data_IF_248212954977
#
_entry.id   IF_248212954977
#
_cell.length_a   1.000
_cell.length_b   1.000
_cell.length_c   1.000
_cell.angle_alpha   90.00
_cell.angle_beta   90.00
_cell.angle_gamma   90.00
#
_symmetry.space_group_name_H-M   'P 1'
#
loop_
_entity.id
_entity.type
_entity.pdbx_description
1 polymer ?
#
# COMPACT_ATOMS: atom_id res chain seq x y z
N UNK A 1 -20.31 -20.02 -8.92
CA UNK A 1 -19.53 -19.51 -8.29
C UNK A 1 -20.01 -18.13 -7.86
N UNK A 2 -20.86 -17.71 -7.10
CA UNK A 2 -21.19 -16.33 -7.07
C UNK A 2 -19.87 -15.37 -6.38
N UNK A 3 -19.43 -14.76 -6.77
CA UNK A 3 -18.54 -13.70 -5.96
C UNK A 3 -19.37 -13.30 -5.27
N UNK A 4 -18.66 -13.75 -4.08
CA UNK A 4 -19.48 -12.91 -2.47
C UNK A 4 -19.18 -11.02 -2.96
N UNK A 5 -18.16 -10.77 -3.74
CA UNK A 5 -17.60 -9.27 -3.90
C UNK A 5 -18.72 -8.79 -4.45
N UNK A 6 -19.88 -9.42 -4.94
CA UNK A 6 -20.78 -8.29 -5.98
C UNK A 6 -19.70 -7.60 -7.46
N UNK A 7 -18.92 -8.06 -7.38
CA UNK A 7 -18.60 -7.77 -9.05
C UNK A 7 -19.16 -8.07 -10.31
N UNK A 8 -19.97 -7.71 -10.54
CA UNK A 8 -20.98 -8.12 -11.81
C UNK A 8 -20.30 -7.27 -13.26
N UNK A 9 -21.08 -7.58 -14.10
CA UNK A 9 -21.48 -6.41 -15.20
C UNK A 9 -21.94 -5.70 -14.78
N UNK A 10 -23.03 -5.29 -14.18
CA UNK A 10 -23.99 -4.21 -13.68
C UNK A 10 -22.75 -3.70 -12.67
N UNK A 11 -22.61 -3.84 -11.78
CA UNK A 11 -21.93 -2.74 -10.67
C UNK A 11 -20.76 -2.31 -11.91
N UNK A 12 -19.86 -2.75 -12.75
CA UNK A 12 -18.46 -2.02 -13.51
C UNK A 12 -19.34 -0.75 -14.15
N UNK A 13 -20.35 -1.09 -15.19
CA UNK A 13 -21.21 -0.48 -15.66
C UNK A 13 -21.84 0.73 -15.02
N UNK A 14 -21.95 1.12 -13.80
CA UNK A 14 -22.60 1.55 -12.84
C UNK A 14 -20.94 2.78 -12.53
N UNK A 15 -19.62 2.33 -12.65
CA UNK A 15 -18.12 2.81 -12.05
C UNK A 15 -18.33 4.00 -12.71
N UNK A 16 -17.76 5.10 -12.67
CA UNK A 16 -16.94 6.24 -13.35
C UNK A 16 -15.95 5.53 -14.18
N UNK A 17 -15.52 6.30 -15.27
CA UNK A 17 -14.48 5.60 -16.26
C UNK A 17 -13.14 5.38 -15.80
N UNK A 18 -12.90 6.03 -14.76
CA UNK A 18 -11.51 6.19 -13.89
C UNK A 18 -11.25 5.31 -13.22
N UNK A 19 -12.62 4.40 -12.41
CA UNK A 19 -12.67 3.40 -11.66
C UNK A 19 -12.95 2.15 -12.44
N UNK A 20 -13.75 2.03 -13.78
CA UNK A 20 -14.35 0.57 -14.68
C UNK A 20 -12.31 -0.11 -15.05
N UNK A 21 -11.14 0.85 -14.91
CA UNK A 21 -10.00 0.56 -15.45
C UNK A 21 -9.04 -0.77 -14.41
N UNK A 22 -10.04 -0.71 -13.14
CA UNK A 22 -9.52 -1.46 -12.15
C UNK A 22 -10.02 -2.65 -12.27
N UNK A 23 -11.11 -3.21 -13.28
CA UNK A 23 -11.62 -4.25 -13.70
C UNK A 23 -11.48 -5.00 -15.18
N UNK A 24 -11.06 -5.94 -15.27
CA UNK A 24 -11.20 -7.27 -16.66
C UNK A 24 -12.35 -7.08 -17.11
N UNK A 25 -12.67 -6.87 -18.11
CA UNK A 25 -13.88 -7.82 -18.91
C UNK A 25 -13.34 -8.57 -19.92
N UNK A 26 -14.43 -9.32 -20.10
CA UNK A 26 -14.26 -10.60 -21.14
C UNK A 26 -14.58 -10.00 -22.83
N UNK A 27 -15.30 -10.58 -23.73
CA UNK A 27 -15.45 -10.10 -25.13
C UNK A 27 -17.03 -9.61 -24.76
N UNK A 28 -17.67 -10.63 -24.07
CA UNK A 28 -19.59 -9.92 -23.62
C UNK A 28 -19.55 -9.08 -22.78
N UNK A 29 -18.72 -8.43 -22.08
CA UNK A 29 -18.43 -7.47 -21.17
C UNK A 29 -18.84 -7.98 -19.50
N UNK A 30 -18.38 -9.74 -19.70
CA UNK A 30 -18.75 -10.02 -18.44
C UNK A 30 -17.20 -9.76 -17.29
N UNK A 31 -17.33 -9.64 -16.10
CA UNK A 31 -15.83 -9.46 -15.42
C UNK A 31 -15.50 -10.83 -15.29
N UNK A 32 -14.01 -10.64 -16.06
CA UNK A 32 -13.14 -12.06 -16.62
C UNK A 32 -11.99 -12.39 -15.51
N UNK A 33 -12.14 -11.68 -14.12
CA UNK A 33 -11.56 -12.29 -12.84
C UNK A 33 -10.51 -11.65 -13.00
N UNK A 34 -9.78 -10.70 -13.53
CA UNK A 34 -9.06 -9.61 -13.62
C UNK A 34 -9.39 -8.39 -13.07
N UNK A 35 -8.29 -7.56 -11.60
CA UNK A 35 -8.82 -7.00 -11.12
C UNK A 35 -7.24 -6.32 -10.16
N UNK A 36 -7.34 -5.10 -10.78
CA UNK A 36 -5.74 -4.41 -9.95
C UNK A 36 -6.39 -2.81 -9.48
N UNK A 37 -5.02 -2.31 -7.88
CA UNK A 37 -5.03 -1.10 -7.07
C UNK A 37 -6.41 -0.93 -6.33
N UNK A 38 -7.08 -0.16 -6.93
CA UNK A 38 -8.29 0.20 -5.74
C UNK A 38 -9.56 -0.72 -6.13
N UNK A 39 -9.31 -1.91 -7.19
CA UNK A 39 -10.40 -2.96 -7.47
C UNK A 39 -10.26 -3.96 -6.78
N UNK A 40 -8.85 -4.44 -6.37
CA UNK A 40 -8.23 -5.23 -5.00
C UNK A 40 -9.71 -5.00 -3.68
N UNK A 41 -9.55 -3.30 -3.19
CA UNK A 41 -10.28 -3.52 -2.53
C UNK A 41 -11.85 -3.77 -2.31
N UNK A 42 -12.28 -3.38 -3.01
CA UNK A 42 -13.64 -4.53 -3.40
C UNK A 42 -13.81 -6.22 -2.90
N UNK A 43 -12.65 -6.44 -3.00
CA UNK A 43 -12.67 -8.06 -2.70
C UNK A 43 -12.11 -8.26 -1.38
N UNK A 44 -11.13 -7.47 -0.95
CA UNK A 44 -10.65 -7.38 0.64
C UNK A 44 -11.81 -7.28 1.28
N UNK A 45 -12.37 -6.25 1.12
CA UNK A 45 -13.66 -6.04 2.43
C UNK A 45 -14.67 -7.21 2.10
N UNK A 46 -14.55 -8.12 1.32
CA UNK A 46 -15.46 -9.08 1.52
C UNK A 46 -14.26 -10.57 1.87
N UNK A 47 -13.74 -10.81 1.94
CA UNK A 47 -12.91 -11.66 2.71
C UNK A 47 -12.66 -11.37 4.36
N UNK A 48 -12.92 -12.48 4.75
CA UNK A 48 -12.91 -12.64 6.57
C UNK A 48 -11.47 -12.18 6.66
N UNK A 49 -11.28 -11.14 7.86
CA UNK A 49 -10.47 -10.32 8.51
C UNK A 49 -9.38 -11.48 9.13
N UNK A 50 -7.91 -11.53 8.86
CA UNK A 50 -6.93 -12.73 9.65
C UNK A 50 -7.26 -12.44 11.25
N UNK A 51 -7.51 -13.41 11.88
CA UNK A 51 -7.48 -13.56 13.72
C UNK A 51 -6.40 -13.39 13.62
N UNK A 52 -5.90 -12.61 15.24
CA UNK A 52 -4.68 -12.18 15.92
C UNK A 52 -3.96 -13.53 15.68
N UNK A 53 -4.08 -14.54 16.01
CA UNK A 53 -3.52 -15.64 15.96
C UNK A 53 -3.00 -16.18 14.49
N UNK A 54 -4.09 -15.88 13.70
CA UNK A 54 -3.39 -15.90 11.98
C UNK A 54 -2.23 -14.93 11.80
N UNK A 55 -2.41 -14.21 11.97
CA UNK A 55 -1.02 -12.83 12.22
C UNK A 55 0.10 -13.29 12.97
N UNK A 56 0.02 -13.83 14.11
CA UNK A 56 1.04 -14.16 14.92
C UNK A 56 1.81 -15.29 14.03
N UNK A 57 0.93 -16.77 13.82
CA UNK A 57 1.75 -17.16 12.77
C UNK A 57 1.76 -17.26 11.58
N UNK A 58 1.80 -15.92 10.87
CA UNK A 58 2.49 -15.30 9.59
C UNK A 58 3.42 -14.60 9.79
N UNK A 59 3.52 -14.52 11.07
CA UNK A 59 4.92 -13.20 11.33
C UNK A 59 6.18 -14.46 11.98
N UNK A 60 5.86 -15.51 12.31
CA UNK A 60 6.62 -16.65 12.88
C UNK A 60 7.25 -17.15 11.61
N UNK A 61 6.26 -17.65 10.35
CA UNK A 61 6.44 -17.90 9.12
C UNK A 61 7.72 -16.93 8.25
N UNK A 62 7.26 -15.51 8.73
CA UNK A 62 7.77 -14.77 7.46
C UNK A 62 9.49 -14.18 8.63
N UNK A 63 9.33 -14.71 9.90
CA UNK A 63 10.68 -14.29 10.08
C UNK A 63 11.63 -15.40 9.96
N UNK A 64 10.84 -17.09 10.12
CA UNK A 64 11.43 -18.41 9.81
C UNK A 64 11.74 -17.94 8.20
N UNK A 65 11.33 -17.82 7.59
CA UNK A 65 11.40 -17.91 5.76
C UNK A 65 12.54 -16.90 5.38
N UNK A 66 12.51 -15.40 6.00
CA UNK A 66 13.22 -14.56 6.14
C UNK A 66 15.00 -14.86 6.39
N UNK A 67 14.89 -15.50 7.97
CA UNK A 67 16.30 -15.85 8.55
C UNK A 67 16.83 -17.10 7.70
N UNK A 68 15.92 -18.20 7.12
CA UNK A 68 16.59 -19.00 6.69
C UNK A 68 17.68 -18.69 4.98
N UNK A 69 17.53 -17.12 4.58
CA UNK A 69 18.48 -16.35 3.85
C UNK A 69 19.44 -15.79 4.14
N UNK A 70 19.37 -15.07 6.11
CA UNK A 70 20.08 -14.66 6.36
C UNK A 70 19.47 -13.43 6.29
N UNK A 71 18.36 -12.96 6.14
CA UNK A 71 17.65 -11.82 6.29
C UNK A 71 17.10 -11.37 7.65
N UNK A 72 18.07 -11.04 8.77
CA UNK A 72 17.90 -10.07 9.80
C UNK A 72 17.13 -8.55 10.32
N UNK A 73 16.72 -8.18 9.00
CA UNK A 73 16.11 -6.78 9.28
C UNK A 73 15.23 -6.30 7.98
N UNK A 74 14.28 -5.53 7.71
CA UNK A 74 13.49 -5.76 6.98
C UNK A 74 12.19 -3.90 7.06
N UNK A 75 11.98 -3.21 6.27
CA UNK A 75 11.14 -3.02 5.66
C UNK A 75 9.95 -2.97 5.76
N UNK A 76 8.66 -2.74 6.41
CA UNK A 76 7.65 -2.82 5.95
C UNK A 76 6.75 -2.11 5.52
N UNK A 77 6.47 -2.07 4.12
CA UNK A 77 6.06 -0.51 3.69
C UNK A 77 4.36 -0.54 3.39
N UNK A 78 3.90 -1.38 4.70
CA UNK A 78 2.34 -1.40 4.59
C UNK A 78 1.97 -1.94 6.01
N UNK A 79 2.94 -1.99 6.93
CA UNK A 79 2.53 -2.11 8.21
C UNK A 79 0.97 -0.81 8.94
N UNK A 80 -0.11 -1.44 8.98
CA UNK A 80 -1.28 -1.26 9.85
C UNK A 80 -1.21 -1.53 11.20
N UNK A 81 -2.24 -0.66 11.71
CA UNK A 81 -1.83 -0.74 13.27
C UNK A 81 -2.40 -3.00 14.02
N UNK A 82 -2.78 -3.63 12.86
CA UNK A 82 -2.37 -4.79 13.64
C UNK A 82 -1.77 -5.40 12.96
N UNK A 83 -0.97 -5.22 11.86
CA UNK A 83 0.78 -5.40 12.19
C UNK A 83 1.75 -5.55 12.93
N UNK A 84 1.57 -4.10 13.04
CA UNK A 84 2.23 -3.27 14.20
C UNK A 84 1.82 -3.96 15.53
N UNK A 85 0.47 -4.18 16.35
CA UNK A 85 0.47 -4.88 17.43
C UNK A 85 0.87 -6.12 17.05
N UNK A 86 0.70 -6.92 16.23
CA UNK A 86 1.49 -8.65 15.85
C UNK A 86 3.17 -8.15 16.42
N UNK A 87 4.05 -7.54 15.35
CA UNK A 87 5.44 -6.97 16.10
C UNK A 87 5.40 -7.01 17.40
N UNK A 88 4.34 -6.17 18.02
CA UNK A 88 4.42 -6.05 19.63
C UNK A 88 4.19 -7.17 20.16
N UNK A 89 3.07 -8.06 19.94
CA UNK A 89 3.58 -9.25 20.58
C UNK A 89 4.10 -10.49 20.53
N UNK A 90 5.23 -10.57 19.29
CA UNK A 90 6.26 -11.07 18.88
C UNK A 90 7.26 -10.43 19.77
N UNK A 91 7.31 -9.09 19.89
CA UNK A 91 8.42 -8.92 20.88
C UNK A 91 8.01 -8.82 22.02
N UNK A 92 7.38 -9.09 22.80
CA UNK A 92 7.11 -9.27 23.85
C UNK A 92 7.13 -11.04 24.44
N UNK A 93 7.05 -11.67 23.66
CA UNK A 93 7.25 -12.69 23.77
C UNK A 93 8.82 -13.41 23.27
N UNK A 94 9.63 -12.42 23.02
CA UNK A 94 11.00 -12.85 22.92
C UNK A 94 11.17 -13.08 21.28
N UNK A 95 10.10 -13.48 20.51
CA UNK A 95 10.58 -13.96 19.47
C UNK A 95 10.73 -13.74 18.07
N UNK A 96 10.06 -12.08 18.04
CA UNK A 96 10.52 -10.73 17.59
C UNK A 96 12.09 -10.51 17.24
N UNK A 97 12.58 -11.67 16.02
CA UNK A 97 14.25 -11.59 16.30
C UNK A 97 14.57 -11.15 14.96
N UNK A 98 13.92 -10.26 13.94
CA UNK A 98 14.34 -9.05 12.75
C UNK A 98 14.26 -7.75 13.35
N UNK A 99 14.90 -6.95 13.01
CA UNK A 99 14.96 -5.14 13.39
C UNK A 99 13.30 -5.31 12.11
N UNK A 100 12.89 -4.08 12.32
CA UNK A 100 11.82 -4.15 11.51
C UNK A 100 11.46 -2.48 11.48
N UNK A 101 11.85 -1.56 10.29
CA UNK A 101 11.21 -0.44 10.10
C UNK A 101 9.68 -0.63 9.32
N UNK A 102 9.05 0.24 10.17
CA UNK A 102 7.38 0.29 9.72
C UNK A 102 7.11 0.98 9.25
N UNK A 103 6.48 1.37 8.48
CA UNK A 103 5.78 2.55 7.55
C UNK A 103 4.41 2.60 7.21
N UNK A 104 3.71 3.25 7.93
CA UNK A 104 2.18 2.97 7.79
C UNK A 104 2.06 4.22 6.89
N UNK A 105 0.30 3.54 5.79
CA UNK A 105 0.53 4.19 4.90
C UNK A 105 -0.05 5.72 4.65
N UNK A 106 -0.04 6.57 3.80
CA UNK A 106 -0.25 8.13 3.76
C UNK A 106 -0.98 8.12 2.91
N UNK A 107 -1.78 9.13 2.12
CA UNK A 107 -2.52 9.62 1.26
C UNK A 107 -2.07 10.97 0.22
N UNK A 108 -1.29 11.47 1.15
CA UNK A 108 -1.33 13.29 1.15
C UNK A 108 -2.25 13.72 1.13
N UNK A 109 -3.66 13.56 1.11
CA UNK A 109 -5.30 13.84 1.34
C UNK A 109 -5.40 14.80 2.13
N UNK A 110 -5.02 14.76 3.58
CA UNK A 110 -4.66 15.75 4.64
C UNK A 110 -3.64 15.32 5.45
N UNK A 111 -1.89 16.00 5.03
CA UNK A 111 -1.29 15.81 5.46
C UNK A 111 -1.07 15.95 7.06
N UNK A 112 -1.20 17.29 7.89
CA UNK A 112 -1.28 17.44 8.71
C UNK A 112 -1.79 16.07 9.88
N UNK A 113 -3.59 15.91 9.66
CA UNK A 113 -4.11 14.58 9.94
C UNK A 113 -3.52 13.61 10.57
N UNK A 114 -2.72 13.04 8.76
CA UNK A 114 -2.51 11.79 8.60
C UNK A 114 -0.84 12.20 9.30
N UNK A 115 -0.28 13.14 9.07
CA UNK A 115 1.24 12.94 10.03
C UNK A 115 0.86 12.58 11.29
N UNK A 116 0.01 13.62 12.19
CA UNK A 116 -0.33 13.54 13.49
C UNK A 116 -0.85 12.46 13.79
N UNK A 117 -1.64 10.80 13.04
CA UNK A 117 -1.86 9.86 13.24
C UNK A 117 -0.52 8.83 13.24
N UNK A 118 0.45 9.01 12.34
CA UNK A 118 1.83 8.81 12.48
C UNK A 118 2.93 9.05 13.90
N UNK A 119 2.89 9.71 13.81
CA UNK A 119 2.97 10.41 15.71
C UNK A 119 2.82 9.91 17.04
N UNK A 120 1.22 9.50 16.69
CA UNK A 120 1.13 8.81 17.81
C UNK A 120 0.62 7.53 17.54
N UNK A 121 0.93 6.95 16.28
CA UNK A 121 1.69 5.10 16.33
C UNK A 121 3.10 5.22 17.40
N UNK A 122 3.98 6.39 16.45
CA UNK A 122 5.23 6.35 16.74
C UNK A 122 5.42 6.15 18.55
N UNK A 123 4.60 6.91 18.93
CA UNK A 123 3.94 6.98 20.89
C UNK A 123 4.18 5.43 21.39
N UNK A 124 2.90 5.38 20.78
CA UNK A 124 2.43 4.05 21.17
C UNK A 124 3.22 2.67 21.12
N UNK A 125 4.05 2.90 20.01
CA UNK A 125 4.95 1.67 19.47
C UNK A 125 6.45 2.06 20.29
N UNK A 126 6.63 2.87 20.59
CA UNK A 126 7.93 3.43 21.94
C UNK A 126 8.67 2.48 22.55
N UNK A 127 9.96 1.94 22.09
CA UNK A 127 10.28 1.14 23.23
C UNK A 127 10.38 0.02 22.73
N UNK A 128 9.22 -1.04 22.15
CA UNK A 128 9.26 -2.19 21.72
C UNK A 128 10.20 -2.64 20.90
N UNK A 129 11.05 -3.56 21.53
CA UNK A 129 12.29 -4.27 20.88
C UNK A 129 11.94 -4.61 19.16
N UNK A 130 13.37 -4.33 18.76
CA UNK A 130 13.33 -4.44 17.36
C UNK A 130 11.98 -3.89 16.25
N UNK A 131 11.30 -3.42 16.93
CA UNK A 131 10.31 -2.73 15.97
C UNK A 131 10.92 -0.98 16.06
N UNK A 132 11.06 0.12 14.60
CA UNK A 132 10.94 1.27 14.74
C UNK A 132 9.87 2.13 13.63
N UNK A 133 8.78 2.74 14.16
CA UNK A 133 8.14 3.47 12.77
C UNK A 133 9.13 4.34 12.08
N UNK A 134 9.32 4.53 11.11
CA UNK A 134 10.47 5.08 10.39
C UNK A 134 10.46 6.30 9.51
N UNK A 135 8.78 6.09 9.07
CA UNK A 135 8.58 6.86 7.99
C UNK A 135 7.03 6.72 7.52
N UNK A 136 6.90 7.06 6.33
CA UNK A 136 5.06 6.48 5.91
C UNK A 136 5.80 6.58 4.64
N UNK A 137 4.80 5.22 4.13
CA UNK A 137 4.31 4.89 2.92
C UNK A 137 3.41 5.65 2.20
N UNK A 138 3.87 6.42 1.08
CA UNK A 138 2.79 6.72 -0.15
C UNK A 138 2.70 6.33 -1.36
N UNK A 139 1.70 6.19 -2.32
CA UNK A 139 1.67 5.55 -3.70
C UNK A 139 1.96 6.97 -4.65
N UNK A 140 2.71 6.58 -5.88
CA UNK A 140 2.71 8.19 -6.47
C UNK A 140 1.87 7.18 -7.58
N UNK A 141 1.46 6.10 -7.83
CA UNK A 141 1.25 5.58 -9.32
C UNK A 141 0.79 4.23 -8.65
N UNK A 142 -0.04 3.82 -10.00
CA UNK A 142 -0.76 1.83 -9.22
C UNK A 142 0.90 1.10 -10.38
N UNK A 143 0.53 0.75 -11.76
CA UNK A 143 1.18 -1.07 -11.89
C UNK A 143 1.20 -0.96 -13.69
N UNK A 144 2.51 -0.98 -14.18
CA UNK A 144 2.44 -0.99 -15.71
C UNK A 144 2.20 -2.01 -16.21
N UNK A 145 1.83 -2.93 -16.20
CA UNK A 145 1.29 -4.25 -16.62
C UNK A 145 -0.19 -4.30 -17.23
N UNK A 146 -0.59 -4.46 -18.59
CA UNK A 146 -1.26 -4.88 -19.60
C UNK A 146 -2.24 -5.52 -18.54
N UNK A 147 -3.90 -5.70 -18.71
CA UNK A 147 -4.33 -4.85 -18.92
C UNK A 147 -4.42 -3.03 -18.28
N UNK A 148 -4.68 -3.20 -17.14
CA UNK A 148 -3.92 -1.62 -16.49
C UNK A 148 -3.68 -0.65 -16.74
N UNK A 149 -2.21 -0.58 -16.69
CA UNK A 149 -1.87 0.35 -17.17
C UNK A 149 -1.63 1.89 -16.46
N UNK A 150 -1.56 2.10 -15.00
CA UNK A 150 -2.75 2.74 -14.02
C UNK A 150 -1.20 3.38 -13.77
N UNK A 151 -0.21 2.98 -13.80
CA UNK A 151 1.61 3.79 -13.93
C UNK A 151 1.57 4.58 -14.22
N UNK A 152 1.55 6.27 -13.98
CA UNK A 152 1.94 7.45 -14.58
C UNK A 152 2.96 7.91 -15.29
N UNK A 153 2.84 7.68 -16.60
CA UNK A 153 3.84 7.77 -17.73
C UNK A 153 3.30 9.35 -18.54
N UNK A 154 4.88 9.84 -18.71
CA UNK A 154 4.48 11.01 -19.50
C UNK A 154 4.88 10.95 -21.16
N UNK A 155 4.56 9.89 -21.63
CA UNK A 155 4.30 9.49 -22.94
C UNK A 155 3.24 8.40 -23.14
N UNK A 156 2.14 8.46 -24.02
CA UNK A 156 0.87 6.82 -24.27
C UNK A 156 1.65 5.76 -23.91
N UNK A 157 1.14 4.23 -23.12
CA UNK A 157 1.58 3.23 -23.38
C UNK A 157 1.38 2.79 -24.77
N UNK A 158 1.89 2.00 -25.61
CA UNK A 158 1.83 1.75 -26.90
C UNK A 158 1.03 1.13 -27.12
N UNK A 159 0.34 -0.45 -26.28
CA UNK A 159 -0.50 -1.00 -26.26
C UNK A 159 -2.35 -0.44 -25.98
N UNK A 160 -2.42 0.23 -25.06
CA UNK A 160 -3.21 1.14 -24.68
C UNK A 160 -3.63 2.55 -25.32
N UNK A 161 -2.86 3.20 -25.23
CA UNK A 161 -3.01 4.81 -25.04
C UNK A 161 -2.99 5.40 -24.36
N UNK A 162 -3.11 4.88 -22.94
CA UNK A 162 -3.52 5.57 -21.81
C UNK A 162 -2.02 6.42 -21.50
N UNK A 163 -1.95 6.93 -20.09
CA UNK A 163 -1.20 7.87 -19.30
C UNK A 163 -0.49 7.00 -18.03
N UNK A 164 -1.74 6.39 -17.81
CA UNK A 164 -1.60 6.41 -15.87
C UNK A 164 -2.41 7.45 -15.83
N UNK A 165 -2.15 7.18 -14.03
CA UNK A 165 -2.39 8.56 -12.68
C UNK A 165 -1.28 8.59 -12.22
N UNK A 166 -1.72 10.10 -11.18
CA UNK A 166 -0.83 9.68 -9.99
C UNK A 166 -2.58 9.76 -9.29
N UNK A 167 -2.06 8.94 -8.08
CA UNK A 167 -2.32 8.18 -6.83
C UNK A 167 -2.61 9.95 -5.74
N UNK A 168 -1.54 10.68 -5.86
CA UNK A 168 -1.86 11.94 -5.41
C UNK A 168 -1.76 13.17 -6.08
N UNK A 169 -2.14 14.34 -5.66
CA UNK A 169 -1.61 15.38 -5.75
C UNK A 169 -0.50 16.14 -5.73
N UNK A 170 0.88 16.58 -6.45
CA UNK A 170 1.87 16.98 -6.75
C UNK A 170 1.88 17.97 -5.27
N UNK A 171 1.35 19.16 -5.16
CA UNK A 171 1.35 20.28 -4.17
C UNK A 171 1.28 19.48 -3.01
N UNK A 172 0.05 18.84 -2.60
CA UNK A 172 -0.51 18.53 -1.74
C UNK A 172 1.00 17.15 -1.22
N UNK A 173 1.54 16.38 -2.11
CA UNK A 173 2.96 15.80 -1.72
C UNK A 173 3.73 16.26 -1.15
N UNK A 174 4.03 17.42 -2.10
CA UNK A 174 5.26 18.24 -1.21
C UNK A 174 4.97 18.80 -0.03
N UNK A 175 3.30 19.29 0.47
CA UNK A 175 3.05 19.60 2.02
C UNK A 175 3.58 18.34 2.66
N UNK A 176 3.59 17.42 2.12
CA UNK A 176 3.45 16.35 3.42
C UNK A 176 5.09 15.85 3.34
N UNK A 177 6.34 15.96 2.11
CA UNK A 177 7.25 15.66 2.08
C UNK A 177 7.50 16.94 3.34
N UNK A 178 7.64 17.78 2.88
CA UNK A 178 8.07 19.11 3.98
C UNK A 178 7.77 18.78 4.95
N UNK A 179 6.18 18.45 5.43
CA UNK A 179 5.97 18.15 6.82
C UNK A 179 6.86 17.07 7.69
N UNK A 180 6.40 15.41 7.61
CA UNK A 180 7.68 14.73 7.35
C UNK A 180 8.80 14.75 7.57
N UNK A 181 9.95 15.51 6.89
CA UNK A 181 11.20 15.83 7.26
C UNK A 181 11.00 16.44 7.93
N UNK A 182 10.44 17.57 8.13
CA UNK A 182 10.38 18.47 9.65
C UNK A 182 10.11 17.69 10.82
N UNK A 183 9.97 16.34 11.04
CA UNK A 183 9.84 15.68 12.00
C UNK A 183 10.64 14.21 11.94
N UNK A 184 11.54 14.56 10.81
CA UNK A 184 12.44 13.28 11.13
C UNK A 184 11.89 12.08 10.60
N UNK A 185 11.18 12.18 9.32
CA UNK A 185 10.48 10.81 8.80
C UNK A 185 11.06 10.61 7.73
N UNK A 186 10.95 9.42 7.34
CA UNK A 186 11.08 8.74 6.22
C UNK A 186 10.46 8.84 4.88
N UNK A 187 10.28 9.05 3.82
CA UNK A 187 8.82 9.11 2.80
C UNK A 187 9.54 8.12 1.67
N UNK A 188 8.65 7.12 2.17
CA UNK A 188 8.92 5.95 1.47
C UNK A 188 8.09 6.04 0.10
N UNK A 189 8.14 6.03 -1.03
CA UNK A 189 7.63 6.33 -2.38
C UNK A 189 7.00 4.92 -3.40
N UNK A 190 6.20 4.48 -3.66
CA UNK A 190 6.02 3.80 -5.00
C UNK A 190 6.01 4.52 -5.70
N UNK A 191 7.08 4.54 -7.01
CA UNK A 191 6.37 5.48 -8.13
C UNK A 191 7.17 4.09 -9.30
N UNK A 192 6.22 4.10 -10.48
CA UNK A 192 6.77 3.14 -11.39
C UNK A 192 6.69 4.10 -12.89
N UNK A 193 5.99 4.68 -12.91
CA UNK A 193 5.88 5.06 -14.41
C UNK A 193 6.42 6.62 -13.92
N UNK A 194 7.52 6.95 -15.48
CA UNK A 194 8.36 8.25 -15.40
C UNK A 194 7.73 9.72 -15.20
N UNK A 195 6.59 9.65 -14.94
CA UNK A 195 6.32 11.01 -14.75
C UNK A 195 5.80 10.84 -13.21
N UNK A 196 5.54 9.45 -12.33
CA UNK A 196 5.26 9.32 -11.09
C UNK A 196 6.86 9.89 -10.35
N UNK A 197 7.36 8.83 -10.86
CA UNK A 197 9.20 9.05 -10.54
C UNK A 197 9.23 10.92 -10.33
N UNK A 198 9.11 11.19 -11.61
CA UNK A 198 9.33 12.86 -11.70
C UNK A 198 8.80 13.67 -10.54
N UNK A 199 7.83 13.46 -10.54
CA UNK A 199 6.72 14.53 -9.88
C UNK A 199 6.83 13.64 -8.16
N UNK A 200 7.52 13.02 -7.95
CA UNK A 200 8.32 12.24 -6.39
C UNK A 200 9.26 13.06 -6.11
N UNK A 201 10.28 13.33 -7.36
CA UNK A 201 11.48 13.85 -6.78
C UNK A 201 11.16 15.45 -7.20
N UNK A 202 9.98 15.98 -7.70
CA UNK A 202 10.26 17.25 -7.62
C UNK A 202 9.06 18.08 -6.77
N UNK A 203 8.63 17.02 -6.40
CA UNK A 203 7.72 17.74 -4.93
C UNK A 203 8.30 17.99 -3.48
#
# INVERSE_FOLDING_TARGET
MHCCAGITKDFISHLPETERRYYGLGPDGEPNGFLVDVGLGKIEGSLPAPTKEQLLEAGRAALQYNHSFGITSWLDPLADESVLATYRQLSERGELTAHVAAFPQVFARKPAEELARVQKLQQEFKGVPNLTISGVKIFADGVAEFPSQTAAMSKPYRSSGKNGELLFDPARFAELAIAADKQGLIVHVHALGDRAVKESLTG
#
